data_IF_557285309008
#
_entry.id   IF_557285309008
#
_cell.length_a   1.000
_cell.length_b   1.000
_cell.length_c   1.000
_cell.angle_alpha   90.00
_cell.angle_beta   90.00
_cell.angle_gamma   90.00
#
_symmetry.space_group_name_H-M   'P 1'
#
loop_
_entity.id
_entity.type
_entity.pdbx_description
1 polymer ?
#
# COMPACT_ATOMS: atom_id res chain seq x y z
N UNK A 1 -28.22 29.24 -4.93
CA UNK A 1 -27.79 28.79 -3.97
C UNK A 1 -26.44 29.54 -2.97
N UNK A 2 -27.04 29.95 -2.48
CA UNK A 2 -26.40 31.21 -1.54
C UNK A 2 -24.94 30.58 -1.08
N UNK A 3 -23.81 32.11 -0.79
CA UNK A 3 -22.89 31.41 -0.17
C UNK A 3 -22.05 31.28 0.61
N UNK A 4 -23.36 31.12 1.87
CA UNK A 4 -23.29 31.22 3.37
C UNK A 4 -23.53 29.06 2.83
N UNK A 5 -24.15 28.83 2.34
CA UNK A 5 -23.98 27.17 1.88
C UNK A 5 -22.68 26.33 1.29
N UNK A 6 -21.82 27.28 0.56
CA UNK A 6 -20.50 26.73 0.23
C UNK A 6 -19.48 27.28 1.55
N UNK A 7 -19.80 28.05 2.39
CA UNK A 7 -18.70 28.21 3.09
C UNK A 7 -18.59 27.42 4.42
N UNK A 8 -20.41 26.65 4.63
CA UNK A 8 -20.99 25.88 5.49
C UNK A 8 -20.26 24.66 5.05
N UNK A 9 -20.59 24.11 3.98
CA UNK A 9 -20.02 23.08 3.38
C UNK A 9 -18.34 22.76 3.78
N UNK A 10 -17.82 24.00 3.23
CA UNK A 10 -16.02 24.38 3.37
C UNK A 10 -15.46 24.20 4.66
N UNK A 11 -16.54 24.86 5.51
CA UNK A 11 -16.15 24.80 7.25
C UNK A 11 -16.38 23.01 7.59
N UNK A 12 -17.27 22.88 7.46
CA UNK A 12 -17.70 21.07 8.05
C UNK A 12 -16.47 20.28 6.83
N UNK A 13 -15.85 20.17 5.54
CA UNK A 13 -15.05 19.50 5.14
C UNK A 13 -14.02 19.67 5.53
N UNK A 14 -12.98 20.94 6.45
CA UNK A 14 -12.06 21.85 6.59
C UNK A 14 -11.88 20.63 8.39
N UNK A 15 -13.43 20.40 9.04
CA UNK A 15 -13.21 20.12 10.36
C UNK A 15 -13.35 18.91 10.14
N UNK A 16 -13.66 18.08 9.05
CA UNK A 16 -13.91 16.54 8.97
C UNK A 16 -12.14 16.36 8.43
N UNK A 17 -11.70 16.79 7.51
CA UNK A 17 -10.18 16.87 7.40
C UNK A 17 -9.18 16.51 8.63
N UNK A 18 -9.43 17.56 9.45
CA UNK A 18 -8.86 17.63 10.46
C UNK A 18 -8.70 15.96 11.70
N UNK A 19 -10.05 15.95 12.01
CA UNK A 19 -10.54 14.82 12.90
C UNK A 19 -9.97 13.57 11.90
N UNK A 20 -9.99 13.36 10.95
CA UNK A 20 -9.86 12.23 9.96
C UNK A 20 -8.04 11.87 10.20
N UNK A 21 -7.56 13.19 10.28
CA UNK A 21 -5.90 13.43 10.25
C UNK A 21 -5.47 12.65 12.23
N UNK A 22 -6.30 13.00 12.70
CA UNK A 22 -6.53 13.08 13.95
C UNK A 22 -5.75 11.10 14.24
N UNK A 23 -7.40 10.95 14.00
CA UNK A 23 -7.85 9.44 14.11
C UNK A 23 -6.40 8.60 13.43
N UNK A 24 -6.38 8.90 11.90
CA UNK A 24 -5.22 8.49 11.46
C UNK A 24 -3.94 8.32 12.26
N UNK A 25 -3.44 9.25 13.00
CA UNK A 25 -2.20 9.37 13.45
C UNK A 25 -1.91 8.67 14.38
N UNK A 26 -3.21 8.50 15.13
CA UNK A 26 -3.55 7.96 16.23
C UNK A 26 -3.70 6.24 16.12
N UNK A 27 -3.90 6.04 14.91
CA UNK A 27 -3.90 4.38 14.49
C UNK A 27 -2.55 3.79 14.27
N UNK A 28 -1.77 5.25 13.33
CA UNK A 28 -0.41 5.34 13.30
C UNK A 28 0.16 4.69 14.19
N UNK A 29 0.24 5.21 15.43
CA UNK A 29 0.92 5.36 16.90
C UNK A 29 0.31 3.80 17.54
N UNK A 30 -0.88 3.81 17.56
CA UNK A 30 -1.39 2.15 18.18
C UNK A 30 0.07 1.02 17.24
N UNK A 31 -0.54 1.19 16.02
CA UNK A 31 0.66 0.15 14.99
C UNK A 31 1.75 -0.25 15.15
N UNK A 32 2.51 1.23 15.46
CA UNK A 32 4.14 1.06 16.54
C UNK A 32 4.00 0.41 17.68
N UNK A 33 3.04 0.58 18.38
CA UNK A 33 3.01 0.30 19.28
C UNK A 33 2.45 -1.66 19.96
N UNK A 34 2.52 -1.74 18.23
CA UNK A 34 1.91 -3.58 18.06
C UNK A 34 0.64 -4.25 18.62
N UNK A 35 -0.22 -2.60 19.03
CA UNK A 35 -1.45 -2.46 19.33
C UNK A 35 -2.38 -2.34 18.01
N UNK A 36 -2.35 -3.86 17.10
CA UNK A 36 -2.96 -3.82 15.73
C UNK A 36 -4.30 -4.20 15.87
N UNK A 37 -5.14 -4.78 16.84
CA UNK A 37 -6.76 -4.64 16.36
C UNK A 37 -7.14 -3.19 17.23
N UNK A 38 -6.87 -2.12 17.50
CA UNK A 38 -6.79 -0.76 17.94
C UNK A 38 -6.70 -0.26 16.27
N UNK A 39 -5.33 -0.06 16.26
CA UNK A 39 -4.71 0.24 14.75
C UNK A 39 -6.18 0.32 13.43
N UNK A 40 -6.42 -0.87 13.77
CA UNK A 40 -7.54 -1.82 12.48
C UNK A 40 -8.87 -0.71 12.56
N UNK A 41 -9.39 -0.64 14.14
CA UNK A 41 -10.55 0.31 14.58
C UNK A 41 -10.64 1.84 14.24
N UNK A 42 -9.09 2.52 14.30
CA UNK A 42 -9.15 3.84 13.66
C UNK A 42 -9.30 4.24 12.44
N UNK A 43 -8.23 2.92 11.45
CA UNK A 43 -8.71 3.12 10.10
C UNK A 43 -9.99 2.98 9.23
N UNK A 44 -10.53 1.91 9.97
CA UNK A 44 -12.00 1.53 9.37
C UNK A 44 -12.74 2.51 9.97
N UNK A 45 -12.55 3.36 11.16
CA UNK A 45 -13.77 4.53 11.49
C UNK A 45 -13.39 5.99 10.59
N UNK A 46 -12.11 5.97 9.95
CA UNK A 46 -12.29 7.21 9.08
C UNK A 46 -12.50 6.53 7.57
N UNK A 47 -12.94 5.37 7.39
CA UNK A 47 -13.70 4.84 5.66
C UNK A 47 -15.16 4.61 5.82
N UNK A 48 -15.37 4.64 7.18
CA UNK A 48 -17.49 4.75 7.52
C UNK A 48 -17.52 6.04 7.87
N UNK A 49 -16.70 7.16 7.79
CA UNK A 49 -16.94 9.03 8.46
C UNK A 49 -17.16 9.30 6.87
N UNK A 50 -17.82 9.47 6.02
CA UNK A 50 -17.72 10.54 4.96
C UNK A 50 -17.84 11.95 5.29
N UNK A 51 -17.10 12.90 4.14
CA UNK A 51 -16.73 12.76 3.34
C UNK A 51 -15.25 12.32 3.09
N UNK A 52 -14.62 11.46 2.51
CA UNK A 52 -13.45 11.06 2.37
C UNK A 52 -12.77 11.48 0.98
N UNK A 53 -11.44 11.81 0.52
CA UNK A 53 -10.96 11.38 -0.39
C UNK A 53 -10.16 10.40 -0.99
N UNK A 54 -10.10 10.14 -2.02
CA UNK A 54 -9.77 8.87 -2.74
C UNK A 54 -8.57 8.66 -2.18
N UNK A 55 -7.93 9.82 -2.41
CA UNK A 55 -6.40 9.36 -1.31
C UNK A 55 -6.46 8.84 -0.26
N UNK A 56 -6.89 9.66 0.50
CA UNK A 56 -7.23 9.05 2.23
C UNK A 56 -7.70 7.98 2.19
N UNK A 57 -8.41 7.39 1.56
CA UNK A 57 -9.34 5.86 1.10
C UNK A 57 -8.20 5.27 1.04
N UNK A 58 -7.43 5.25 0.06
CA UNK A 58 -6.35 4.42 -0.27
C UNK A 58 -4.90 4.44 1.03
N UNK A 59 -5.21 5.18 1.40
CA UNK A 59 -4.16 5.18 2.54
C UNK A 59 -4.50 4.71 4.06
N UNK A 60 -6.17 4.39 4.08
CA UNK A 60 -6.42 3.64 4.99
C UNK A 60 -6.69 2.28 4.34
N UNK A 61 -6.79 1.84 3.32
CA UNK A 61 -6.29 0.36 2.71
C UNK A 61 -5.20 0.04 3.03
N UNK A 62 -4.20 0.82 2.58
CA UNK A 62 -2.74 0.61 2.69
C UNK A 62 -2.84 0.36 4.36
N UNK A 63 -2.67 1.41 5.32
CA UNK A 63 -2.54 0.50 6.55
C UNK A 63 -3.84 -0.77 7.29
N UNK A 64 -4.55 -0.63 6.75
CA UNK A 64 -5.29 -2.03 7.07
C UNK A 64 -4.69 -2.92 6.17
N UNK A 65 -4.04 -3.14 5.35
CA UNK A 65 -3.50 -4.28 4.89
C UNK A 65 -2.25 -4.69 5.57
N UNK A 66 -1.65 -3.66 6.07
CA UNK A 66 0.00 -4.30 7.13
C UNK A 66 -0.54 -4.50 7.96
N UNK A 67 -1.84 -3.87 8.14
CA UNK A 67 -2.35 -4.58 10.33
C UNK A 67 -3.11 -5.73 9.90
N UNK A 68 -3.80 -5.96 9.10
CA UNK A 68 -4.16 -7.62 8.75
C UNK A 68 -2.99 -8.38 8.25
N UNK A 69 -1.77 -8.13 7.77
CA UNK A 69 -0.43 -8.40 7.70
C UNK A 69 -0.21 -9.37 8.99
N UNK A 70 0.00 -8.32 9.83
CA UNK A 70 0.43 -8.13 11.31
C UNK A 70 -0.32 -9.04 11.97
N UNK A 71 -1.28 -9.19 11.82
CA UNK A 71 -2.45 -10.02 12.32
C UNK A 71 -2.72 -11.60 11.72
N UNK A 72 -1.47 -11.60 10.80
CA UNK A 72 -1.86 -13.13 10.15
C UNK A 72 -3.22 -13.20 9.09
N UNK A 73 -3.63 -12.06 9.21
CA UNK A 73 -4.74 -12.44 8.45
C UNK A 73 -5.06 -12.02 6.84
N UNK A 74 -4.16 -12.96 6.01
CA UNK A 74 -3.68 -12.68 4.98
C UNK A 74 -4.43 -12.43 3.58
N UNK A 75 -5.54 -12.97 3.76
CA UNK A 75 -6.62 -13.06 2.50
C UNK A 75 -7.29 -11.27 2.71
N UNK A 76 -7.52 -11.01 4.09
CA UNK A 76 -8.17 -9.32 4.59
C UNK A 76 -6.95 -8.63 3.73
N UNK A 77 -5.38 -8.86 4.14
CA UNK A 77 -4.41 -8.48 4.03
C UNK A 77 -4.50 -7.71 2.50
N UNK A 78 -4.74 -8.80 1.57
CA UNK A 78 -4.53 -9.26 0.40
C UNK A 78 -5.94 -8.46 -0.48
N UNK A 79 -7.30 -8.21 0.10
CA UNK A 79 -8.35 -7.32 0.03
C UNK A 79 -7.96 -5.97 0.06
N UNK A 80 -7.50 -5.46 1.51
CA UNK A 80 -7.34 -4.11 1.60
C UNK A 80 -6.76 -3.52 0.42
N UNK A 81 -5.22 -3.89 0.42
CA UNK A 81 -4.31 -3.95 -0.26
C UNK A 81 -4.70 -3.59 -2.10
N UNK A 82 -5.85 -4.48 -2.57
CA UNK A 82 -6.23 -4.19 -3.99
C UNK A 82 -7.25 -3.01 -3.84
N UNK A 83 -8.14 -3.04 -2.75
CA UNK A 83 -8.78 -1.83 -2.58
C UNK A 83 -8.26 -0.84 -2.52
N UNK A 84 -6.87 -0.70 -1.76
CA UNK A 84 -5.79 0.65 -2.61
C UNK A 84 -5.46 0.21 -3.99
N UNK A 85 -4.79 -0.62 -4.55
CA UNK A 85 -4.71 -0.39 -5.58
C UNK A 85 -5.39 0.01 -6.77
N UNK A 86 -6.95 0.02 -6.78
CA UNK A 86 -8.02 0.05 -7.53
C UNK A 86 -8.34 1.51 -7.41
N UNK A 87 -8.48 2.34 -5.98
CA UNK A 87 -8.40 3.53 -5.66
C UNK A 87 -6.52 4.02 -6.33
N UNK A 88 -6.19 4.05 -6.09
CA UNK A 88 -4.59 4.50 -7.12
C UNK A 88 -4.80 4.35 -8.62
N UNK A 89 -5.13 3.26 -8.75
CA UNK A 89 -5.90 3.39 -10.53
C UNK A 89 -6.82 4.25 -10.76
N UNK A 90 -7.80 4.71 -10.21
CA UNK A 90 -8.99 5.07 -10.45
C UNK A 90 -8.47 7.18 -9.95
N UNK A 91 -7.68 6.95 -9.78
CA UNK A 91 -7.11 8.84 -9.05
C UNK A 91 -6.07 9.11 -10.41
N UNK A 92 -5.64 8.03 -11.17
CA UNK A 92 -5.26 8.19 -12.63
C UNK A 92 -4.16 9.71 -12.52
N UNK A 93 -3.71 9.78 -11.62
CA UNK A 93 -2.53 11.19 -11.73
C UNK A 93 -1.33 10.37 -12.32
N UNK A 94 -1.11 11.02 -13.53
CA UNK A 94 -0.19 10.47 -14.13
C UNK A 94 1.36 10.58 -13.31
N UNK A 95 2.33 10.18 -13.41
CA UNK A 95 3.96 10.05 -12.83
C UNK A 95 3.67 10.46 -11.35
N UNK A 96 2.60 10.32 -10.82
CA UNK A 96 2.72 10.30 -9.05
C UNK A 96 2.07 9.49 -8.72
N UNK A 97 1.12 8.25 -9.40
CA UNK A 97 0.89 7.33 -8.77
C UNK A 97 1.29 5.84 -8.82
N UNK A 98 2.34 5.47 -9.73
CA UNK A 98 3.16 4.52 -10.06
C UNK A 98 3.99 4.33 -9.01
N UNK A 99 4.72 5.17 -8.35
CA UNK A 99 5.39 4.89 -7.18
C UNK A 99 4.65 4.13 -5.86
N UNK A 100 3.52 4.72 -5.64
CA UNK A 100 2.32 4.29 -4.53
C UNK A 100 1.84 2.50 -4.86
N UNK A 101 1.41 2.66 -6.58
CA UNK A 101 0.63 1.27 -6.98
C UNK A 101 1.84 0.08 -6.74
N UNK A 102 3.03 0.57 -7.07
CA UNK A 102 4.44 -0.33 -7.03
C UNK A 102 4.49 -0.72 -5.60
N UNK A 103 4.54 0.09 -4.50
CA UNK A 103 4.65 -0.28 -3.44
C UNK A 103 3.30 -1.23 -2.91
N UNK A 104 2.18 -0.89 -3.14
CA UNK A 104 1.00 -1.52 -3.16
C UNK A 104 1.30 -2.95 -3.80
N UNK A 105 1.47 -3.66 -4.59
CA UNK A 105 2.17 -4.56 -5.86
C UNK A 105 2.95 -5.51 -4.54
N UNK A 106 4.11 -4.57 -4.38
CA UNK A 106 5.47 -5.19 -3.23
C UNK A 106 4.43 -5.25 -1.78
N UNK A 107 4.01 -4.78 -1.94
CA UNK A 107 3.04 -5.18 -0.11
C UNK A 107 2.06 -6.85 -0.39
N UNK A 108 1.65 -6.78 -1.60
CA UNK A 108 0.74 -7.67 -1.94
C UNK A 108 1.50 -8.98 -1.99
N UNK A 109 2.63 -8.67 -2.50
CA UNK A 109 3.84 -9.90 -2.77
C UNK A 109 4.40 -10.28 -1.56
N UNK A 110 4.73 -9.76 -0.78
CA UNK A 110 4.81 -9.94 0.42
C UNK A 110 4.21 -11.14 1.45
N UNK A 111 2.57 -10.28 1.13
CA UNK A 111 1.83 -11.30 2.10
C UNK A 111 1.52 -12.65 1.04
N UNK A 112 2.00 -12.92 0.06
CA UNK A 112 2.26 -14.52 -0.61
C UNK A 112 3.29 -14.67 -0.28
N UNK A 113 3.97 -13.96 0.14
CA UNK A 113 5.83 -14.92 0.43
C UNK A 113 5.56 -15.32 1.80
N UNK A 114 4.26 -14.39 2.63
CA UNK A 114 4.42 -14.97 4.06
C UNK A 114 3.41 -16.38 4.37
N UNK A 115 2.57 -16.55 3.00
CA UNK A 115 1.92 -17.38 2.84
C UNK A 115 2.66 -18.85 2.17
N UNK A 116 4.04 -18.46 2.23
CA UNK A 116 4.42 -19.76 1.18
C UNK A 116 4.34 -19.73 -0.48
N UNK A 117 3.45 -19.05 -0.69
CA UNK A 117 2.88 -19.09 -2.02
C UNK A 117 4.37 -17.74 -2.96
N UNK A 118 5.00 -18.57 -3.37
CA UNK A 118 6.21 -17.63 -4.34
C UNK A 118 6.03 -17.77 -5.20
N UNK A 119 5.33 -18.21 -6.26
CA UNK A 119 4.79 -17.70 -7.34
C UNK A 119 4.14 -16.88 -7.88
N UNK A 120 3.16 -16.62 -6.71
CA UNK A 120 2.59 -15.36 -6.69
C UNK A 120 3.45 -14.38 -6.75
N UNK A 121 3.87 -14.28 -5.21
CA UNK A 121 5.01 -13.42 -4.73
C UNK A 121 6.07 -12.96 -5.77
N UNK A 122 6.66 -13.98 -6.63
CA UNK A 122 7.13 -13.24 -7.35
C UNK A 122 6.22 -12.49 -9.23
N UNK A 123 5.26 -13.11 -9.26
CA UNK A 123 4.48 -12.21 -10.01
C UNK A 123 4.12 -10.95 -9.24
N UNK A 124 4.16 -10.46 -8.69
CA UNK A 124 3.58 -9.31 -7.70
C UNK A 124 4.87 -8.45 -7.70
N UNK A 125 5.69 -8.97 -7.63
CA UNK A 125 7.10 -8.15 -7.52
C UNK A 125 7.23 -7.46 -8.85
N UNK A 126 7.12 -8.84 -9.72
CA UNK A 126 7.47 -8.42 -11.27
C UNK A 126 6.80 -7.50 -12.02
N UNK A 127 5.16 -7.49 -11.42
CA UNK A 127 4.01 -6.29 -12.18
C UNK A 127 4.41 -5.46 -11.37
N UNK A 128 5.51 -4.92 -10.21
CA UNK A 128 5.96 -3.64 -9.71
C UNK A 128 6.63 -2.91 -10.16
N UNK A 129 7.79 -4.05 -10.83
CA UNK A 129 8.70 -3.49 -11.54
C UNK A 129 8.51 -2.88 -12.99
N UNK A 130 7.31 -3.56 -13.87
CA UNK A 130 6.62 -3.30 -14.30
C UNK A 130 6.65 -1.91 -14.50
N UNK A 131 5.44 -1.47 -13.26
CA UNK A 131 4.52 -0.72 -13.57
C UNK A 131 5.78 0.73 -13.20
N UNK A 132 6.56 0.53 -12.22
CA UNK A 132 8.14 1.45 -12.37
C UNK A 132 8.53 1.58 -13.59
N UNK A 133 8.99 1.20 -14.65
CA UNK A 133 9.92 1.40 -15.97
C UNK A 133 8.82 2.31 -16.57
N UNK A 134 7.98 1.97 -16.86
CA UNK A 134 6.59 2.85 -17.36
C UNK A 134 7.08 4.45 -17.47
N UNK A 135 7.65 5.31 -15.77
CA UNK A 135 7.83 6.34 -15.61
C UNK A 135 9.04 6.88 -15.65
N UNK A 136 10.41 5.74 -14.90
CA UNK A 136 11.71 6.20 -15.00
C UNK A 136 12.49 4.74 -15.21
N UNK A 137 13.32 4.38 -15.98
CA UNK A 137 14.27 3.31 -15.62
C UNK A 137 14.94 3.54 -14.22
N UNK A 138 14.95 4.58 -13.17
CA UNK A 138 15.63 4.14 -12.09
C UNK A 138 14.95 4.86 -11.22
N UNK A 139 14.06 3.98 -10.87
CA UNK A 139 13.29 4.35 -9.25
C UNK A 139 13.90 3.78 -8.31
N UNK A 140 13.71 4.50 -6.99
CA UNK A 140 14.54 4.70 -6.18
C UNK A 140 14.15 3.21 -5.49
N UNK A 141 12.61 2.41 -5.48
CA UNK A 141 12.39 1.27 -5.46
C UNK A 141 12.94 0.14 -6.28
N UNK A 142 13.10 -0.21 -7.41
CA UNK A 142 13.80 -0.98 -8.32
C UNK A 142 14.86 -2.15 -7.59
N UNK A 143 15.71 -1.21 -6.70
CA UNK A 143 16.71 -2.55 -6.04
C UNK A 143 16.16 -2.89 -5.03
N UNK A 144 15.30 -2.48 -4.48
CA UNK A 144 14.27 -3.49 -3.33
C UNK A 144 13.52 -4.60 -3.98
N UNK A 145 13.57 -4.30 -5.14
CA UNK A 145 12.18 -5.44 -5.55
C UNK A 145 12.90 -6.44 -5.87
N UNK A 146 13.82 -5.94 -6.67
CA UNK A 146 15.02 -6.85 -7.69
C UNK A 146 15.22 -7.99 -5.84
N UNK A 147 15.69 -6.82 -5.01
CA UNK A 147 16.28 -8.29 -3.78
C UNK A 147 15.59 -8.98 -2.78
N UNK A 148 13.54 -8.22 -3.37
CA UNK A 148 12.65 -9.49 -3.29
C UNK A 148 12.43 -10.62 -3.91
N UNK A 149 12.61 -10.28 -5.55
CA UNK A 149 12.69 -11.41 -6.37
C UNK A 149 13.83 -12.21 -5.87
N UNK A 150 15.29 -11.75 -5.80
CA UNK A 150 16.49 -12.49 -5.53
C UNK A 150 16.16 -13.80 -4.14
N UNK A 151 15.20 -12.87 -3.19
CA UNK A 151 15.06 -13.57 -2.02
C UNK A 151 14.28 -14.57 -2.25
N UNK A 152 12.79 -14.84 -3.47
CA UNK A 152 12.01 -15.40 -3.44
C UNK A 152 12.88 -16.64 -3.90
N UNK A 153 13.91 -16.58 -5.08
CA UNK A 153 14.29 -17.36 -6.00
C UNK A 153 15.25 -18.43 -5.05
N UNK A 154 15.73 -18.08 -4.47
CA UNK A 154 16.71 -18.58 -3.17
C UNK A 154 16.45 -19.65 -2.53
N UNK A 155 14.49 -19.12 -2.20
CA UNK A 155 13.71 -19.64 -1.20
C UNK A 155 13.35 -21.10 -2.09
N UNK A 156 13.15 -20.94 -3.64
CA UNK A 156 12.53 -22.05 -4.42
C UNK A 156 14.36 -23.07 -4.77
N UNK A 157 15.35 -22.73 -4.32
CA UNK A 157 16.51 -23.01 -4.74
C UNK A 157 16.98 -22.89 -6.20
N UNK A 158 16.01 -21.91 -6.70
CA UNK A 158 17.02 -21.52 -7.80
C UNK A 158 17.81 -20.16 -7.93
N UNK A 159 19.21 -20.85 -7.44
CA UNK A 159 20.27 -19.83 -7.18
C UNK A 159 20.97 -19.30 -8.02
N UNK A 160 20.98 -19.67 -9.37
CA UNK A 160 21.14 -18.58 -10.98
C UNK A 160 20.46 -17.78 -10.58
N UNK A 161 19.05 -17.48 -10.60
CA UNK A 161 18.13 -16.53 -10.97
C UNK A 161 18.58 -16.21 -9.70
N UNK A 162 18.52 -16.51 -8.42
CA UNK A 162 18.64 -15.22 -7.11
C UNK A 162 20.20 -14.85 -7.46
N UNK A 163 21.12 -15.19 -8.14
CA UNK A 163 22.36 -14.36 -7.78
C UNK A 163 22.36 -13.12 -9.13
N UNK A 164 21.63 -14.02 -9.93
CA UNK A 164 21.06 -12.48 -11.92
C UNK A 164 20.74 -11.06 -10.36
N UNK A 165 18.91 -11.31 -9.75
CA UNK A 165 18.28 -10.49 -9.16
C UNK A 165 18.96 -9.85 -8.13
N UNK A 166 20.37 -10.71 -7.27
CA UNK A 166 21.18 -9.61 -6.40
C UNK A 166 21.49 -8.92 -7.02
N UNK A 167 22.74 -9.06 -8.07
CA UNK A 167 23.65 -8.28 -9.23
C UNK A 167 23.03 -7.19 -9.44
N UNK A 168 21.59 -7.55 -10.07
CA UNK A 168 20.43 -6.22 -10.57
C UNK A 168 20.22 -5.44 -9.78
N UNK A 169 20.46 -5.49 -8.10
CA UNK A 169 19.47 -5.03 -6.86
C UNK A 169 20.88 -3.70 -6.64
N UNK A 170 22.12 -4.45 -6.79
CA UNK A 170 23.61 -3.19 -6.47
C UNK A 170 24.06 -2.77 -7.66
N UNK A 171 23.82 -3.12 -9.07
CA UNK A 171 24.26 -2.36 -9.92
C UNK A 171 22.95 -0.85 -9.68
#
# INVERSE_FOLDING_TARGET
MTDEKIRESATTTTKSNKQHINIFNRGDLLYWNCEYEKAKNHYQMILISPPISLLDSARCYSSLGAVNTELTNYEEAINNYHNQLDLLIKLKIPNKTEGDIAKCLISIGMVYFLQQNYAQAISYQKQALDTLAIVTPAHDLTSKIYRNIANLYAKTKEFDSALEYFQKALA
#
